data_IF_531229529806
#
_entry.id   IF_531229529806
#
_cell.length_a   1.000
_cell.length_b   1.000
_cell.length_c   1.000
_cell.angle_alpha   90.00
_cell.angle_beta   90.00
_cell.angle_gamma   90.00
#
_symmetry.space_group_name_H-M   'P 1'
#
loop_
_entity.id
_entity.type
_entity.pdbx_description
1 polymer ?
#
# COMPACT_ATOMS: atom_id res chain seq x y z
N UNK A 1 -26.28 -0.88 1.46
CA UNK A 1 -25.55 0.68 1.36
C UNK A 1 -24.46 -0.44 0.45
N UNK A 2 -24.90 -0.05 -1.15
CA UNK A 2 -23.32 -0.67 -1.83
C UNK A 2 -22.03 0.08 -1.77
N UNK A 3 -20.73 -0.60 -2.08
CA UNK A 3 -19.71 -0.02 -1.95
C UNK A 3 -18.90 -0.79 -2.88
N UNK A 4 -18.49 0.61 -3.93
CA UNK A 4 -18.07 0.39 -4.97
C UNK A 4 -16.50 1.12 -4.88
N UNK A 5 -15.46 0.19 -4.07
CA UNK A 5 -14.12 0.80 -4.65
C UNK A 5 -13.72 -0.30 -5.59
N UNK A 6 -14.27 -0.77 -6.30
CA UNK A 6 -13.46 -1.78 -7.28
C UNK A 6 -14.27 -1.51 -8.86
N UNK A 7 -14.36 -0.12 -9.25
CA UNK A 7 -14.27 0.19 -10.63
C UNK A 7 -12.87 -0.20 -11.57
N UNK A 8 -12.91 -1.48 -11.66
CA UNK A 8 -11.83 -1.84 -12.38
C UNK A 8 -11.94 -1.34 -13.74
N UNK A 9 -11.81 0.16 -14.29
CA UNK A 9 -12.00 0.38 -15.42
C UNK A 9 -10.15 -0.16 -16.24
N UNK A 10 -10.19 -1.32 -16.51
CA UNK A 10 -9.02 -1.72 -17.27
C UNK A 10 -9.21 -0.81 -18.76
N UNK A 11 -8.37 -0.17 -18.88
CA UNK A 11 -8.51 0.30 -20.21
C UNK A 11 -8.22 -0.67 -21.34
N UNK A 12 -8.44 -1.37 -21.84
CA UNK A 12 -7.71 -2.39 -22.51
C UNK A 12 -7.64 -2.34 -23.73
N UNK A 13 -7.72 -1.25 -24.18
CA UNK A 13 -7.61 -0.74 -25.43
C UNK A 13 -6.20 -0.36 -26.27
N UNK A 14 -5.06 -0.57 -25.03
CA UNK A 14 -3.36 -0.62 -25.21
C UNK A 14 -2.67 -1.97 -25.36
N UNK A 15 -3.90 -3.19 -25.23
CA UNK A 15 -3.07 -4.62 -25.35
C UNK A 15 -2.79 -4.79 -26.93
N UNK A 16 -2.52 -4.01 -27.78
CA UNK A 16 -2.56 -4.40 -29.19
C UNK A 16 -0.97 -5.20 -29.70
N UNK A 17 -0.12 -5.65 -28.27
CA UNK A 17 0.68 -6.78 -28.39
C UNK A 17 0.41 -8.38 -28.82
N UNK A 18 -0.67 -8.86 -27.88
CA UNK A 18 -1.38 -10.25 -27.19
C UNK A 18 -1.94 -11.01 -28.81
N UNK A 19 -1.86 -10.60 -29.73
CA UNK A 19 -2.89 -11.25 -30.63
C UNK A 19 -1.78 -11.98 -31.75
N UNK A 20 -0.70 -11.59 -31.41
CA UNK A 20 0.53 -12.61 -32.57
C UNK A 20 0.51 -13.82 -32.44
N UNK A 21 0.78 -14.13 -30.80
CA UNK A 21 1.22 -15.61 -30.53
C UNK A 21 0.58 -16.72 -30.69
N UNK A 22 -1.35 -16.59 -31.10
CA UNK A 22 -2.18 -17.29 -31.36
C UNK A 22 -1.92 -18.44 -32.33
N UNK A 23 -1.18 -18.04 -33.48
CA UNK A 23 -1.30 -18.70 -34.62
C UNK A 23 -0.17 -19.04 -35.48
N UNK A 24 0.13 -20.31 -35.02
CA UNK A 24 1.00 -20.83 -36.25
C UNK A 24 1.43 -22.33 -36.21
N UNK A 25 0.68 -23.09 -36.84
CA UNK A 25 0.52 -24.91 -36.91
C UNK A 25 2.07 -25.65 -36.84
N UNK A 26 2.09 -26.81 -36.86
CA UNK A 26 3.44 -27.23 -36.96
C UNK A 26 4.03 -27.79 -38.25
N UNK A 27 5.31 -26.84 -38.47
CA UNK A 27 6.20 -27.30 -39.73
C UNK A 27 7.66 -26.80 -39.07
N UNK A 28 8.18 -27.85 -39.29
CA UNK A 28 9.44 -27.80 -39.52
C UNK A 28 10.65 -27.55 -38.24
N UNK A 29 11.12 -28.74 -38.20
CA UNK A 29 12.45 -29.00 -37.63
C UNK A 29 13.53 -28.47 -38.29
N UNK A 30 14.29 -27.37 -37.42
CA UNK A 30 15.40 -27.24 -38.20
C UNK A 30 15.42 -25.63 -37.05
N UNK A 31 16.87 -25.63 -36.03
CA UNK A 31 16.75 -24.38 -35.28
C UNK A 31 16.53 -24.46 -33.77
N UNK A 32 16.44 -25.41 -33.31
CA UNK A 32 15.98 -24.88 -31.71
C UNK A 32 17.20 -24.66 -30.63
N UNK A 33 18.49 -24.07 -31.39
CA UNK A 33 19.74 -23.53 -30.80
C UNK A 33 19.69 -21.69 -30.06
N UNK A 34 18.98 -21.13 -31.69
CA UNK A 34 18.69 -19.52 -31.61
C UNK A 34 17.82 -18.91 -30.87
N UNK A 35 16.92 -19.85 -30.98
CA UNK A 35 14.88 -19.20 -30.75
C UNK A 35 14.91 -19.31 -29.36
N UNK A 36 15.30 -20.48 -28.39
CA UNK A 36 15.45 -20.29 -27.35
C UNK A 36 16.90 -19.72 -26.25
N UNK A 37 17.73 -18.94 -27.11
CA UNK A 37 18.19 -17.96 -26.87
C UNK A 37 17.71 -16.70 -26.75
N UNK A 38 17.05 -16.22 -27.88
CA UNK A 38 15.83 -15.15 -27.60
C UNK A 38 14.93 -15.30 -26.70
N UNK A 39 14.41 -16.65 -26.46
CA UNK A 39 13.08 -16.36 -25.36
C UNK A 39 14.23 -15.77 -23.55
N UNK A 40 15.15 -16.53 -23.74
CA UNK A 40 15.78 -16.34 -22.53
C UNK A 40 16.16 -14.99 -22.36
N UNK A 41 16.71 -14.35 -23.59
CA UNK A 41 17.09 -12.78 -23.33
C UNK A 41 15.68 -12.20 -23.25
N UNK A 42 14.54 -12.48 -24.09
CA UNK A 42 13.57 -11.91 -23.40
C UNK A 42 12.89 -11.94 -22.21
N UNK A 43 13.14 -13.03 -21.64
CA UNK A 43 12.86 -13.29 -20.04
C UNK A 43 13.85 -12.90 -19.29
N UNK A 44 14.92 -12.57 -19.49
CA UNK A 44 16.18 -12.01 -18.88
C UNK A 44 15.65 -10.62 -18.98
N UNK A 45 15.52 -9.72 -19.77
CA UNK A 45 15.19 -8.52 -20.38
C UNK A 45 14.10 -7.86 -19.35
N UNK A 46 13.12 -8.82 -19.50
CA UNK A 46 11.80 -8.69 -18.51
C UNK A 46 11.81 -9.14 -17.00
N UNK A 47 12.59 -10.06 -16.69
CA UNK A 47 13.46 -9.74 -15.03
C UNK A 47 13.98 -8.27 -15.58
N UNK A 48 14.76 -8.24 -16.16
CA UNK A 48 15.35 -7.12 -15.58
C UNK A 48 14.91 -6.02 -15.45
N UNK A 49 13.80 -5.96 -16.06
CA UNK A 49 12.61 -4.05 -16.46
C UNK A 49 11.83 -5.00 -15.07
N UNK A 50 11.39 -6.10 -14.55
CA UNK A 50 10.47 -6.15 -13.57
C UNK A 50 11.46 -6.44 -12.63
N UNK A 51 12.80 -6.75 -12.37
CA UNK A 51 13.81 -6.00 -11.23
C UNK A 51 14.13 -5.01 -11.44
N UNK A 52 14.18 -4.13 -12.21
CA UNK A 52 14.55 -2.36 -12.51
C UNK A 52 13.45 -1.89 -12.09
N UNK A 53 11.76 -2.36 -11.88
CA UNK A 53 10.70 -1.93 -11.46
C UNK A 53 10.66 -2.20 -9.51
N UNK A 54 11.11 -3.14 -9.51
CA UNK A 54 11.55 -3.67 -7.77
C UNK A 54 12.82 -3.17 -7.44
N UNK A 55 14.12 -3.06 -8.09
CA UNK A 55 14.82 -2.35 -7.57
C UNK A 55 14.74 -0.88 -7.93
N UNK A 56 13.84 -0.42 -8.86
CA UNK A 56 13.47 0.97 -8.77
C UNK A 56 13.14 2.21 -8.02
N UNK A 57 14.31 1.84 -6.80
CA UNK A 57 14.37 3.18 -6.46
C UNK A 57 14.58 3.99 -7.46
N UNK A 58 13.30 4.31 -8.36
CA UNK A 58 12.07 5.99 -8.59
C UNK A 58 12.60 6.95 -7.65
N UNK A 59 13.57 7.41 -7.94
CA UNK A 59 14.01 9.04 -7.28
C UNK A 59 12.58 8.94 -6.23
N UNK A 60 13.15 8.04 -5.02
CA UNK A 60 11.99 8.65 -3.68
C UNK A 60 11.18 10.40 -4.10
N UNK A 61 10.16 9.96 -3.82
CA UNK A 61 9.18 11.29 -4.03
C UNK A 61 9.99 12.32 -3.31
N UNK A 62 10.58 13.43 -3.23
CA UNK A 62 10.84 14.20 -2.44
C UNK A 62 9.91 15.26 -2.17
N UNK A 63 9.87 15.13 -0.54
CA UNK A 63 8.97 16.36 0.01
C UNK A 63 9.67 17.84 -0.54
N UNK A 64 8.70 18.58 -1.38
CA UNK A 64 9.14 19.87 -1.63
C UNK A 64 8.20 20.77 -0.59
N UNK A 65 8.77 21.28 0.82
CA UNK A 65 7.85 22.29 1.56
C UNK A 65 7.95 23.41 0.77
N UNK A 66 6.96 23.54 0.19
CA UNK A 66 6.60 24.82 -1.19
C UNK A 66 5.18 25.17 -0.52
N UNK A 67 5.20 26.26 -0.44
CA UNK A 67 3.89 27.45 0.24
C UNK A 67 3.21 27.69 -1.04
N UNK A 68 3.31 27.19 -2.05
CA UNK A 68 1.96 27.31 -2.85
C UNK A 68 1.18 26.43 -2.44
N UNK A 69 -0.34 26.70 -2.69
CA UNK A 69 -1.04 25.61 -2.26
C UNK A 69 -1.55 24.11 -3.58
N UNK A 70 -0.93 24.88 -4.78
CA UNK A 70 -1.71 24.15 -5.79
C UNK A 70 -0.49 23.02 -6.06
N UNK A 71 0.20 23.50 -5.88
CA UNK A 71 2.09 22.21 -5.91
C UNK A 71 1.62 21.17 -4.47
N UNK A 72 1.05 21.86 -3.33
CA UNK A 72 1.01 20.52 -2.09
C UNK A 72 -0.10 20.05 -3.12
N UNK A 73 -1.36 20.18 -2.99
CA UNK A 73 -2.30 19.70 -4.18
C UNK A 73 -2.37 18.42 -5.05
N UNK A 74 -1.21 18.93 -6.35
CA UNK A 74 -0.76 18.07 -7.37
C UNK A 74 0.17 17.07 -6.36
N UNK A 75 0.96 17.71 -5.55
CA UNK A 75 1.90 16.50 -4.65
C UNK A 75 0.85 15.40 -4.11
N UNK A 76 -0.01 15.32 -3.50
CA UNK A 76 -0.94 14.82 -2.54
C UNK A 76 -1.69 14.06 -3.94
N UNK A 77 -1.91 14.47 -4.81
CA UNK A 77 -2.59 13.24 -5.85
C UNK A 77 -1.52 12.52 -6.72
N UNK A 78 -0.36 13.15 -7.00
CA UNK A 78 0.58 12.01 -7.28
C UNK A 78 1.12 11.03 -6.18
N UNK A 79 0.62 11.41 -4.86
CA UNK A 79 1.18 10.47 -3.94
C UNK A 79 0.34 9.26 -3.76
N UNK A 80 -0.96 9.62 -4.16
CA UNK A 80 -2.64 8.88 -3.71
C UNK A 80 -1.86 8.11 -4.61
N UNK A 81 -1.88 7.93 -6.12
CA UNK A 81 -2.23 7.15 -7.21
C UNK A 81 -0.61 6.27 -7.40
N UNK A 82 0.75 7.29 -6.52
CA UNK A 82 2.01 6.05 -6.06
C UNK A 82 1.55 5.08 -5.51
N UNK A 83 0.85 5.74 -3.96
CA UNK A 83 0.64 4.72 -2.81
C UNK A 83 -0.76 3.54 -3.68
N UNK A 84 -1.85 3.91 -4.35
CA UNK A 84 -2.65 3.00 -4.88
C UNK A 84 -2.02 2.15 -5.82
N UNK A 85 -1.39 2.24 -6.47
CA UNK A 85 -0.35 1.67 -7.71
C UNK A 85 0.64 0.35 -6.36
N UNK A 86 1.33 0.56 -5.70
CA UNK A 86 2.17 -0.17 -4.95
C UNK A 86 1.14 -1.09 -4.20
N UNK A 87 -0.14 -0.41 -3.61
CA UNK A 87 -0.99 -1.56 -3.32
C UNK A 87 -1.29 -2.29 -4.45
N UNK A 88 -2.28 -2.15 -5.13
CA UNK A 88 -2.01 -3.30 -6.63
C UNK A 88 -0.87 -3.92 -6.57
N UNK A 89 0.35 -3.74 -6.89
CA UNK A 89 1.23 -4.90 -7.16
C UNK A 89 1.52 -5.39 -6.14
N UNK A 90 1.27 -4.90 -5.01
CA UNK A 90 1.21 -5.90 -3.73
C UNK A 90 0.48 -7.00 -3.58
N UNK A 91 -0.83 -6.74 -4.06
CA UNK A 91 -2.07 -7.44 -3.65
C UNK A 91 -1.93 -8.26 -5.23
N UNK A 92 -1.29 -8.31 -6.45
CA UNK A 92 -1.04 -8.74 -7.40
C UNK A 92 0.69 -9.85 -7.36
N UNK A 93 1.18 -9.53 -6.67
CA UNK A 93 2.29 -10.08 -6.62
C UNK A 93 1.85 -10.96 -5.40
N UNK A 94 1.28 -10.59 -4.19
CA UNK A 94 0.66 -12.00 -3.15
C UNK A 94 -0.14 -12.71 -3.64
N UNK A 95 -0.82 -12.74 -4.14
CA UNK A 95 -2.12 -13.57 -5.20
C UNK A 95 -1.25 -14.59 -5.98
N UNK A 96 -0.17 -13.81 -6.92
CA UNK A 96 0.70 -14.72 -7.50
C UNK A 96 1.43 -15.79 -6.94
N UNK A 97 2.06 -15.00 -5.97
CA UNK A 97 3.26 -16.22 -5.00
C UNK A 97 2.00 -16.99 -4.33
N UNK A 98 0.91 -17.18 -3.68
CA UNK A 98 0.31 -17.81 -2.80
C UNK A 98 -0.60 -19.12 -4.30
N UNK A 99 -1.26 -18.25 -5.43
CA UNK A 99 -1.07 -19.46 -6.62
C UNK A 99 -0.10 -20.33 -6.58
N UNK A 100 1.41 -19.97 -7.23
CA UNK A 100 2.56 -21.20 -7.08
C UNK A 100 2.44 -21.99 -6.09
N UNK A 101 2.46 -21.22 -4.61
CA UNK A 101 2.99 -22.65 -3.56
C UNK A 101 2.06 -23.43 -3.16
N UNK A 102 0.88 -22.78 -3.45
CA UNK A 102 -0.70 -23.53 -2.65
C UNK A 102 -1.23 -24.48 -3.50
N UNK A 103 -1.53 -23.60 -5.04
CA UNK A 103 -2.27 -24.30 -5.89
C UNK A 103 -1.72 -24.81 -7.00
N UNK A 104 -0.71 -24.44 -8.12
CA UNK A 104 -0.25 -25.20 -8.59
C UNK A 104 0.26 -26.53 -8.67
N UNK A 105 1.08 -26.96 -6.96
CA UNK A 105 1.05 -28.54 -6.83
C UNK A 105 0.05 -29.29 -6.96
N UNK A 106 -1.16 -28.79 -6.47
CA UNK A 106 -2.66 -29.58 -6.41
C UNK A 106 -2.99 -29.94 -7.78
N UNK A 107 -2.83 -28.70 -8.75
CA UNK A 107 -2.71 -29.06 -10.49
C UNK A 107 -2.10 -30.44 -10.70
N UNK A 108 -0.85 -30.79 -10.20
CA UNK A 108 0.01 -31.69 -11.25
C UNK A 108 -0.45 -33.22 -9.95
N UNK A 109 -1.08 -33.16 -8.82
CA UNK A 109 -1.84 -34.26 -8.07
C UNK A 109 -2.95 -35.37 -9.20
N UNK A 110 -2.58 -36.21 -8.94
CA UNK A 110 -3.02 -37.22 -9.74
C UNK A 110 -4.90 -37.43 -9.40
N UNK A 111 -6.11 -37.24 -9.97
CA UNK A 111 -7.67 -37.83 -9.35
C UNK A 111 -7.46 -38.90 -8.74
N UNK A 112 -6.32 -39.65 -8.48
CA UNK A 112 -6.54 -40.97 -7.50
C UNK A 112 -6.06 -41.01 -6.18
N UNK A 113 -5.66 -39.65 -6.03
CA UNK A 113 -4.81 -39.50 -4.66
C UNK A 113 -5.42 -38.28 -3.91
N UNK A 114 -5.87 -38.56 -2.86
CA UNK A 114 -6.54 -38.35 -1.89
C UNK A 114 -5.74 -36.52 -1.34
N UNK A 115 -6.15 -35.32 -1.85
CA UNK A 115 -5.85 -33.85 -1.01
C UNK A 115 -6.37 -33.30 -0.21
N UNK A 116 -5.93 -32.79 0.77
CA UNK A 116 -6.71 -31.92 1.25
C UNK A 116 -6.98 -30.66 1.21
N UNK A 117 -8.33 -30.21 0.91
CA UNK A 117 -8.80 -28.99 -0.20
C UNK A 117 -8.40 -28.04 1.34
N UNK A 118 -9.00 -28.31 2.44
CA UNK A 118 -8.91 -27.81 3.49
C UNK A 118 -7.63 -26.48 3.54
N UNK A 119 -6.13 -27.88 4.13
CA UNK A 119 -5.29 -27.59 4.41
C UNK A 119 -4.71 -26.92 3.25
N UNK A 120 -5.29 -26.80 1.93
CA UNK A 120 -4.41 -25.87 0.54
C UNK A 120 -5.05 -24.61 0.84
N UNK A 121 -6.55 -24.27 0.96
CA UNK A 121 -7.21 -23.40 1.58
C UNK A 121 -6.22 -21.77 2.85
N UNK A 122 -5.93 -23.05 3.48
CA UNK A 122 -5.02 -22.22 4.75
C UNK A 122 -3.78 -21.97 4.41
N UNK A 123 -3.36 -22.66 3.36
CA UNK A 123 -1.84 -22.44 2.99
C UNK A 123 -1.94 -21.77 1.80
N UNK A 124 -2.83 -21.30 1.27
CA UNK A 124 -3.18 -20.26 0.24
C UNK A 124 -3.13 -19.02 1.07
N UNK A 125 -4.23 -18.73 1.94
CA UNK A 125 -4.36 -17.73 2.52
C UNK A 125 -3.24 -17.18 4.01
N UNK A 126 -2.18 -18.50 4.14
CA UNK A 126 -1.21 -17.84 5.09
C UNK A 126 -0.09 -17.27 3.75
N UNK A 127 -0.10 -17.85 2.87
CA UNK A 127 1.15 -17.39 1.98
C UNK A 127 0.69 -15.86 1.85
N UNK A 128 -0.52 -15.77 1.11
CA UNK A 128 -0.82 -14.51 0.74
C UNK A 128 -0.94 -13.62 1.49
N UNK A 129 -1.57 -13.59 2.79
CA UNK A 129 -0.69 -12.28 3.96
C UNK A 129 0.20 -12.42 4.66
N UNK A 130 1.31 -13.19 4.56
CA UNK A 130 2.65 -13.04 4.98
C UNK A 130 3.49 -13.04 3.43
N UNK A 131 3.37 -12.55 2.49
CA UNK A 131 4.12 -12.16 1.29
C UNK A 131 3.20 -11.22 1.14
N UNK A 132 2.09 -10.57 1.47
CA UNK A 132 1.53 -9.38 0.99
C UNK A 132 2.24 -8.47 2.59
N UNK A 133 2.34 -8.89 3.50
CA UNK A 133 2.87 -8.31 4.88
C UNK A 133 4.26 -7.69 4.10
N UNK A 134 4.95 -8.73 4.00
CA UNK A 134 6.89 -8.57 3.49
C UNK A 134 6.83 -7.33 2.45
N UNK A 135 6.05 -7.72 0.97
CA UNK A 135 5.54 -7.00 0.19
C UNK A 135 5.26 -5.16 0.50
N UNK A 136 4.57 -5.20 0.94
CA UNK A 136 4.12 -4.17 2.04
C UNK A 136 5.50 -3.13 2.52
N UNK A 137 6.13 -3.75 3.43
CA UNK A 137 7.21 -3.46 4.15
C UNK A 137 8.44 -2.92 3.02
N UNK A 138 8.78 -3.80 1.60
CA UNK A 138 9.57 -3.29 0.54
C UNK A 138 9.28 -2.24 -0.13
N UNK A 139 7.67 -2.07 -0.42
CA UNK A 139 7.02 -1.17 -1.30
C UNK A 139 6.69 0.04 -0.41
N UNK A 140 6.18 0.26 0.57
CA UNK A 140 5.90 1.28 1.54
C UNK A 140 7.60 1.33 2.94
N UNK A 141 8.43 1.33 2.36
CA UNK A 141 9.67 1.82 3.33
C UNK A 141 9.35 2.94 4.55
N UNK A 142 9.76 3.16 5.53
CA UNK A 142 9.65 3.94 6.69
C UNK A 142 9.62 5.43 6.35
N UNK A 143 10.71 5.76 5.36
CA UNK A 143 11.13 6.90 4.47
C UNK A 143 9.61 7.35 3.77
N UNK A 144 9.07 6.44 3.14
CA UNK A 144 7.81 6.61 2.66
C UNK A 144 6.40 7.47 3.07
N UNK A 145 6.46 6.47 4.31
CA UNK A 145 5.61 6.86 5.65
C UNK A 145 5.55 8.14 5.86
N UNK A 146 6.89 8.58 6.15
CA UNK A 146 7.26 10.07 6.51
C UNK A 146 6.93 10.71 5.33
N UNK A 147 7.11 10.83 4.28
CA UNK A 147 6.61 11.47 2.97
C UNK A 147 5.31 11.61 2.55
N UNK A 148 4.45 10.65 3.14
CA UNK A 148 2.86 10.35 2.95
C UNK A 148 2.52 11.38 4.20
N UNK A 149 3.22 11.60 5.48
CA UNK A 149 2.66 11.90 6.42
C UNK A 149 2.92 13.60 6.37
N UNK A 150 3.94 14.21 6.29
CA UNK A 150 4.38 15.55 5.51
C UNK A 150 3.60 15.99 4.78
N UNK A 151 3.64 15.37 3.66
CA UNK A 151 2.24 15.97 2.39
C UNK A 151 0.58 15.95 3.26
N UNK A 152 -0.02 15.05 4.28
CA UNK A 152 -0.73 14.74 5.35
C UNK A 152 -0.60 16.36 5.48
N UNK A 153 0.14 16.24 6.55
CA UNK A 153 0.11 17.79 7.30
C UNK A 153 0.41 19.07 6.38
N UNK A 154 1.04 19.01 5.66
CA UNK A 154 0.64 20.61 4.60
C UNK A 154 -0.35 20.29 4.05
N UNK A 155 -1.26 19.52 4.12
CA UNK A 155 -2.46 19.29 3.18
C UNK A 155 -3.88 19.78 4.09
N UNK A 156 -3.71 19.39 5.20
CA UNK A 156 -4.44 20.02 6.47
C UNK A 156 -5.66 19.17 6.02
N UNK A 157 -7.04 19.39 7.07
CA UNK A 157 -8.05 18.69 7.22
C UNK A 157 -9.29 19.58 7.70
N UNK A 158 -10.39 19.43 7.00
CA UNK A 158 -11.10 20.48 7.43
C UNK A 158 -12.24 19.76 8.06
N UNK A 159 -12.64 20.20 9.09
CA UNK A 159 -14.03 20.02 10.01
C UNK A 159 -14.77 20.59 9.92
N UNK A 160 -16.22 19.77 9.59
CA UNK A 160 -17.58 20.12 9.03
C UNK A 160 -18.10 20.74 10.19
N UNK A 161 -18.63 21.97 10.16
CA UNK A 161 -19.24 22.54 11.58
C UNK A 161 -20.63 23.46 11.09
N UNK A 162 -21.70 22.73 11.77
CA UNK A 162 -22.93 23.56 11.94
C UNK A 162 -23.26 24.77 11.71
N UNK A 163 -23.85 25.62 10.66
CA UNK A 163 -23.55 26.84 10.26
C UNK A 163 -24.40 27.82 11.42
N UNK A 164 -25.72 26.92 12.03
CA UNK A 164 -26.00 27.72 12.79
C UNK A 164 -25.24 27.99 14.04
N UNK A 165 -24.33 27.53 14.63
CA UNK A 165 -23.73 27.67 15.53
C UNK A 165 -22.27 28.48 15.54
N UNK A 166 -22.14 29.21 14.14
CA UNK A 166 -20.85 29.83 13.55
C UNK A 166 -21.15 31.26 13.01
N UNK A 167 -22.58 31.78 13.08
CA UNK A 167 -23.15 33.02 12.06
C UNK A 167 -22.49 34.28 13.19
N UNK A 168 -21.60 34.11 14.19
CA UNK A 168 -21.21 35.30 14.92
C UNK A 168 -19.99 35.63 14.23
N UNK A 169 -19.10 34.39 13.70
CA UNK A 169 -17.63 34.75 13.47
C UNK A 169 -17.20 35.04 12.18
N UNK A 170 -16.47 35.35 12.13
CA UNK A 170 -16.33 35.83 10.34
C UNK A 170 -15.91 34.87 9.78
N UNK A 171 -17.33 34.93 8.58
CA UNK A 171 -17.28 33.45 7.54
C UNK A 171 -16.31 33.85 6.49
N UNK A 172 -15.24 33.12 6.35
CA UNK A 172 -14.01 33.56 4.98
C UNK A 172 -15.50 33.04 3.79
N UNK A 173 -14.78 33.06 2.35
CA UNK A 173 -15.46 32.42 1.03
C UNK A 173 -14.38 31.81 0.92
N UNK A 174 -14.48 29.93 0.86
CA UNK A 174 -13.32 29.43 0.42
C UNK A 174 -12.31 30.28 -1.03
N UNK A 175 -11.38 30.15 -1.17
CA UNK A 175 -10.54 30.19 -2.31
C UNK A 175 -9.46 29.43 -2.76
N UNK A 176 -9.59 28.66 -3.65
CA UNK A 176 -8.25 27.76 -4.06
C UNK A 176 -6.84 28.60 -3.78
N UNK A 177 -6.26 29.66 -4.36
CA UNK A 177 -5.46 30.42 -4.11
C UNK A 177 -5.12 30.52 -2.53
N UNK A 178 -5.69 30.36 -1.46
CA UNK A 178 -5.02 30.86 -0.02
C UNK A 178 -5.10 29.73 0.52
N UNK A 179 -3.82 29.61 1.46
CA UNK A 179 -3.66 28.91 2.80
C UNK A 179 -4.42 29.53 3.91
N UNK A 180 -5.37 28.79 4.68
CA UNK A 180 -6.47 28.70 5.81
C UNK A 180 -5.35 28.26 6.95
N UNK A 181 -5.11 29.36 7.53
CA UNK A 181 -4.42 29.08 9.08
C UNK A 181 -5.49 28.00 9.99
N UNK A 182 -4.98 27.89 11.06
CA UNK A 182 -5.63 26.70 11.90
C UNK A 182 -6.79 28.07 12.86
N UNK A 183 -8.45 27.23 12.98
CA UNK A 183 -9.18 27.75 13.34
C UNK A 183 -10.03 28.50 12.72
N UNK A 184 -9.15 28.99 11.41
CA UNK A 184 -10.50 29.72 10.38
C UNK A 184 -11.55 28.87 10.17
N UNK A 185 -13.32 29.69 10.08
CA UNK A 185 -14.05 28.99 9.31
C UNK A 185 -14.08 29.83 7.97
N UNK A 186 -14.32 28.88 6.78
CA UNK A 186 -14.47 29.12 5.61
C UNK A 186 -16.32 28.22 5.27
N UNK A 187 -16.80 28.99 4.62
CA UNK A 187 -17.83 28.53 3.83
C UNK A 187 -17.58 28.22 2.69
N UNK A 188 -18.25 26.89 2.16
CA UNK A 188 -17.91 26.19 0.92
C UNK A 188 -19.61 25.25 0.67
N UNK A 189 -19.49 25.25 -0.25
CA UNK A 189 -21.16 24.44 -0.54
C UNK A 189 -21.90 24.69 0.25
N UNK A 190 -22.58 25.69 0.52
CA UNK A 190 -23.66 25.81 1.86
C UNK A 190 -22.95 25.05 2.95
N UNK A 191 -22.40 24.80 2.98
CA UNK A 191 -21.60 24.16 4.49
C UNK A 191 -20.41 25.36 5.27
N UNK A 192 -20.20 24.63 6.25
CA UNK A 192 -19.39 25.85 7.07
C UNK A 192 -18.56 24.58 7.52
N UNK A 193 -16.52 25.02 7.27
CA UNK A 193 -15.80 24.37 7.60
C UNK A 193 -14.97 24.96 8.59
N UNK A 194 -14.34 24.24 9.33
CA UNK A 194 -13.00 24.36 10.48
C UNK A 194 -11.88 24.25 9.72
N UNK A 195 -10.85 25.06 9.31
CA UNK A 195 -9.43 24.73 9.61
C UNK A 195 -8.66 23.74 10.97
N UNK A 196 -8.13 22.50 10.50
CA UNK A 196 -7.73 21.87 11.59
C UNK A 196 -6.52 21.57 11.89
N UNK A 197 -5.51 21.88 10.48
CA UNK A 197 -4.29 21.83 10.71
C UNK A 197 -3.84 22.90 10.71
N UNK A 198 -2.14 23.36 11.15
CA UNK A 198 -1.53 24.40 11.25
C UNK A 198 -1.74 25.93 9.89
N UNK A 199 -1.48 25.22 8.64
CA UNK A 199 -2.04 25.42 7.40
C UNK A 199 -3.07 24.75 6.83
N UNK A 200 -4.55 24.68 6.09
CA UNK A 200 -5.34 24.10 5.17
C UNK A 200 -5.25 24.38 3.92
N UNK A 201 -4.97 23.60 3.16
CA UNK A 201 -4.71 23.70 1.75
C UNK A 201 -5.84 22.81 0.80
N UNK A 202 -6.27 22.01 1.51
CA UNK A 202 -7.35 20.75 1.76
C UNK A 202 -8.44 21.27 0.76
N UNK A 203 -9.03 21.04 -0.32
CA UNK A 203 -10.33 21.02 -1.07
C UNK A 203 -11.57 21.02 -0.41
N UNK A 204 -12.31 21.87 0.50
CA UNK A 204 -13.45 21.34 1.20
C UNK A 204 -14.56 20.53 0.79
N UNK A 205 -15.14 19.73 1.50
CA UNK A 205 -15.97 18.66 0.48
C UNK A 205 -15.13 17.49 -0.42
N UNK A 206 -14.41 17.18 -0.68
CA UNK A 206 -13.52 15.94 -0.63
C UNK A 206 -13.43 15.21 -0.10
N UNK A 207 -13.84 13.82 -0.02
CA UNK A 207 -14.00 12.80 0.62
C UNK A 207 -12.31 12.16 0.43
N UNK A 208 -11.90 12.51 -0.86
CA UNK A 208 -10.39 11.94 -1.33
C UNK A 208 -9.17 12.45 -0.19
N UNK A 209 -9.51 13.98 0.22
CA UNK A 209 -8.71 14.53 0.99
C UNK A 209 -8.50 14.30 2.02
N UNK A 210 -9.35 14.44 2.46
CA UNK A 210 -10.24 14.06 3.72
C UNK A 210 -9.85 12.13 4.36
N UNK A 211 -9.54 10.98 3.45
CA UNK A 211 -9.80 10.09 3.81
C UNK A 211 -7.69 9.85 3.59
N UNK A 212 -7.10 10.59 2.71
CA UNK A 212 -5.66 10.84 2.83
C UNK A 212 -5.16 11.65 4.40
N UNK A 213 -5.99 12.92 4.96
CA UNK A 213 -5.25 12.90 5.86
C UNK A 213 -5.91 11.93 6.65
N UNK A 214 -6.55 11.88 6.98
CA UNK A 214 -7.35 10.18 7.55
C UNK A 214 -6.34 9.33 8.53
N UNK A 215 -6.04 8.89 6.87
CA UNK A 215 -5.05 7.69 7.44
C UNK A 215 -3.77 7.64 7.32
N UNK A 216 -3.17 9.09 6.89
CA UNK A 216 -1.38 9.18 6.91
C UNK A 216 -0.99 10.34 8.16
N UNK A 217 -1.92 11.25 8.81
CA UNK A 217 -1.68 11.88 9.76
C UNK A 217 -1.24 11.77 10.90
N UNK A 218 -1.55 9.97 11.08
CA UNK A 218 -0.08 9.60 11.58
C UNK A 218 0.22 8.73 11.18
N UNK A 219 1.61 8.15 11.21
CA UNK A 219 2.44 7.84 10.14
C UNK A 219 2.05 6.35 10.81
N UNK A 220 2.61 6.48 12.08
CA UNK A 220 2.35 4.98 12.83
C UNK A 220 1.26 4.16 12.46
N UNK A 221 0.03 4.78 12.01
CA UNK A 221 -0.99 3.51 12.14
C UNK A 221 -1.07 2.55 11.00
N UNK A 222 -0.36 2.87 10.05
CA UNK A 222 -0.38 1.83 8.65
C UNK A 222 0.42 0.86 9.62
N UNK A 223 1.72 0.89 10.31
CA UNK A 223 2.67 0.17 10.80
C UNK A 223 1.91 -0.78 11.91
N UNK A 224 0.99 0.14 12.91
CA UNK A 224 0.53 -0.72 14.33
C UNK A 224 -0.60 -1.76 12.81
N UNK A 225 -1.21 -1.48 12.18
CA UNK A 225 -2.10 -2.32 11.42
C UNK A 225 -1.38 -3.25 10.76
N UNK A 226 -0.30 -3.49 10.87
CA UNK A 226 0.65 -4.37 10.12
C UNK A 226 1.25 -5.06 11.15
N UNK A 227 1.87 -4.75 12.05
CA UNK A 227 2.02 -5.29 13.18
C UNK A 227 1.10 -6.15 13.66
N UNK A 228 0.05 -5.73 13.86
CA UNK A 228 -1.21 -6.28 14.49
C UNK A 228 -1.91 -7.50 13.63
N UNK A 229 -1.29 -6.82 12.03
CA UNK A 229 -1.67 -8.43 11.43
C UNK A 229 -0.86 -9.61 11.08
N UNK A 230 0.59 -9.32 10.88
CA UNK A 230 1.20 -10.00 11.29
C UNK A 230 1.59 -10.62 12.68
N UNK A 231 1.59 -10.11 13.82
CA UNK A 231 1.29 -10.70 15.20
C UNK A 231 0.24 -11.88 14.66
N UNK A 232 -0.90 -11.77 14.19
CA UNK A 232 -2.16 -12.34 14.51
C UNK A 232 -1.84 -13.52 13.65
N UNK A 233 -1.65 -13.77 12.51
CA UNK A 233 -1.03 -14.71 11.38
C UNK A 233 0.54 -15.41 11.99
N UNK A 234 1.40 -15.37 12.60
CA UNK A 234 2.08 -15.63 13.61
C UNK A 234 1.45 -16.60 14.62
N UNK A 235 0.23 -15.85 15.73
CA UNK A 235 0.11 -16.68 16.47
C UNK A 235 -1.01 -17.72 16.07
N UNK A 236 -1.60 -17.80 14.65
CA UNK A 236 -2.32 -18.73 14.00
C UNK A 236 -1.47 -19.82 13.56
N UNK A 237 -0.59 -19.33 13.24
CA UNK A 237 0.59 -20.16 12.48
C UNK A 237 1.12 -21.20 13.56
N UNK A 238 1.35 -20.54 15.18
CA UNK A 238 1.99 -21.34 16.26
C UNK A 238 0.57 -22.64 16.65
N UNK A 239 -0.34 -21.62 16.54
CA UNK A 239 -1.77 -23.43 17.31
C UNK A 239 -1.56 -23.72 15.89
N UNK A 240 -1.53 -23.85 14.63
CA UNK A 240 -1.76 -24.90 13.90
C UNK A 240 -0.62 -25.91 13.72
N UNK A 241 0.67 -25.27 13.67
CA UNK A 241 2.10 -26.34 13.60
C UNK A 241 1.81 -26.91 15.03
N UNK A 242 0.89 -26.53 16.32
CA UNK A 242 0.94 -27.52 17.64
C UNK A 242 0.03 -28.57 17.26
N UNK A 243 -1.18 -28.14 16.31
CA UNK A 243 -2.11 -28.65 16.45
C UNK A 243 -1.60 -30.12 15.21
N UNK A 244 -1.09 -29.98 14.55
CA UNK A 244 -1.05 -30.36 12.93
C UNK A 244 0.22 -31.70 13.43
N UNK A 245 0.14 -33.01 13.40
CA UNK A 245 0.45 -33.93 13.29
C UNK A 245 1.36 -34.94 11.99
N UNK A 246 0.95 -33.92 10.77
CA UNK A 246 1.51 -34.35 9.21
C UNK A 246 2.40 -33.58 9.20
N UNK A 247 3.64 -34.42 9.13
CA UNK A 247 5.13 -33.60 8.90
C UNK A 247 5.40 -32.85 7.60
N UNK A 248 4.91 -33.19 6.71
CA UNK A 248 4.69 -31.88 5.08
C UNK A 248 3.93 -30.12 5.75
N UNK A 249 3.02 -30.93 6.74
CA UNK A 249 2.33 -29.29 7.43
C UNK A 249 3.34 -28.70 8.49
N UNK A 250 3.58 -29.38 8.82
CA UNK A 250 4.76 -29.07 9.86
C UNK A 250 6.01 -28.00 9.10
N UNK A 251 7.00 -29.00 8.37
CA UNK A 251 7.71 -28.20 7.41
C UNK A 251 7.03 -27.02 7.29
N UNK A 252 5.97 -27.34 6.06
CA UNK A 252 5.27 -25.92 5.23
C UNK A 252 5.13 -24.46 6.38
N UNK A 253 4.98 -24.81 7.92
CA UNK A 253 4.33 -23.92 8.29
C UNK A 253 5.69 -23.15 9.36
N UNK A 254 6.73 -23.89 9.36
CA UNK A 254 8.05 -24.05 10.33
C UNK A 254 8.87 -22.79 9.03
N UNK A 255 8.63 -22.94 7.56
CA UNK A 255 9.46 -22.03 6.89
C UNK A 255 8.52 -20.99 7.08
N UNK A 256 7.60 -20.61 6.75
CA UNK A 256 6.59 -19.52 6.55
C UNK A 256 6.61 -18.96 7.65
N UNK A 257 6.57 -19.31 9.13
CA UNK A 257 6.98 -18.86 10.20
C UNK A 257 8.31 -18.37 10.32
N UNK A 258 9.11 -19.10 10.07
CA UNK A 258 10.74 -18.09 10.27
C UNK A 258 10.82 -17.01 9.43
N UNK A 259 10.52 -16.99 8.19
CA UNK A 259 9.69 -15.53 7.10
C UNK A 259 9.29 -14.61 8.43
N UNK A 260 8.08 -14.88 9.06
CA UNK A 260 6.83 -13.90 9.47
C UNK A 260 7.62 -13.80 10.34
N UNK A 261 8.09 -14.21 11.17
CA UNK A 261 9.04 -13.83 12.27
C UNK A 261 10.43 -12.31 11.69
N UNK A 262 11.06 -12.85 11.06
CA UNK A 262 12.19 -11.66 10.25
C UNK A 262 11.27 -10.60 9.86
N UNK A 263 10.10 -10.86 9.16
CA UNK A 263 9.07 -9.87 9.08
C UNK A 263 8.43 -8.67 10.22
N UNK A 264 7.78 -9.31 11.45
CA UNK A 264 7.56 -8.93 12.04
C UNK A 264 8.64 -7.71 13.61
N UNK A 265 10.08 -9.04 13.31
CA UNK A 265 10.87 -7.58 14.02
C UNK A 265 11.04 -6.64 12.84
N UNK A 266 11.13 -6.56 11.97
CA UNK A 266 11.57 -5.57 11.00
C UNK A 266 10.58 -4.31 11.23
N UNK A 267 9.34 -4.84 11.11
CA UNK A 267 8.28 -4.30 11.84
C UNK A 267 8.68 -3.32 12.86
N UNK A 268 8.64 -3.98 13.71
CA UNK A 268 8.55 -3.36 15.30
C UNK A 268 9.62 -2.64 15.13
N UNK A 269 10.97 -3.17 14.98
CA UNK A 269 12.10 -2.11 14.62
C UNK A 269 12.03 -0.95 13.93
N UNK A 270 11.31 -0.69 12.87
CA UNK A 270 10.70 0.83 12.28
C UNK A 270 9.55 1.00 13.28
N UNK A 271 8.85 0.94 13.99
CA UNK A 271 7.65 1.27 14.73
C UNK A 271 8.58 1.68 15.74
N UNK A 272 9.55 0.96 16.22
CA UNK A 272 9.85 1.86 17.48
C UNK A 272 10.79 2.67 16.86
N UNK A 273 11.57 2.89 15.86
CA UNK A 273 12.48 4.04 15.42
C UNK A 273 11.93 5.05 14.88
N UNK A 274 10.52 5.15 14.46
CA UNK A 274 9.63 6.25 14.10
C UNK A 274 9.06 6.40 15.57
N UNK A 275 8.29 5.80 15.87
CA UNK A 275 8.27 6.22 17.34
C UNK A 275 8.90 6.73 18.16
N UNK A 276 10.23 7.10 18.22
CA UNK A 276 11.20 7.74 19.15
C UNK A 276 11.00 9.16 17.74
N UNK A 277 11.50 9.14 16.97
CA UNK A 277 11.85 9.73 16.24
C UNK A 277 10.24 11.16 16.45
N UNK A 278 8.92 10.64 16.21
CA UNK A 278 8.05 11.45 16.44
C UNK A 278 7.71 11.88 18.28
N UNK A 279 8.46 11.13 19.00
CA UNK A 279 8.26 11.60 20.37
C UNK A 279 9.23 12.61 20.29
N UNK A 280 10.32 12.59 20.29
CA UNK A 280 11.51 13.45 20.02
C UNK A 280 11.02 15.20 19.44
N UNK A 281 10.27 15.03 18.09
CA UNK A 281 9.84 16.48 17.48
C UNK A 281 8.53 16.60 18.43
N UNK A 282 8.00 16.17 19.11
CA UNK A 282 6.81 16.53 19.97
C UNK A 282 7.32 17.27 21.27
N UNK A 283 8.08 16.95 21.83
CA UNK A 283 8.79 17.27 22.94
C UNK A 283 9.53 18.89 22.46
N UNK A 284 9.99 18.75 21.24
CA UNK A 284 10.33 20.24 20.73
C UNK A 284 9.45 21.00 20.31
N UNK A 285 8.44 20.92 19.89
CA UNK A 285 7.31 21.57 19.49
C UNK A 285 6.44 22.10 20.73
N UNK A 286 6.62 21.34 22.12
CA UNK A 286 6.22 22.61 23.29
C UNK A 286 6.85 22.60 23.80
N UNK A 287 7.98 22.50 24.24
CA UNK A 287 9.40 23.59 24.04
C UNK A 287 9.66 24.90 23.59
N UNK A 288 9.29 24.95 22.28
CA UNK A 288 8.83 25.98 21.20
C UNK A 288 7.57 26.81 21.69
N UNK A 289 6.55 25.87 22.17
CA UNK A 289 5.36 26.86 22.33
C UNK A 289 5.22 27.28 24.08
N UNK A 290 5.88 27.18 24.86
CA UNK A 290 6.30 27.85 26.13
C UNK A 290 7.02 29.06 26.26
N UNK A 291 8.23 28.72 24.93
CA UNK A 291 8.69 30.31 24.86
C UNK A 291 8.38 31.70 24.35
#
# INVERSE_FOLDING_TARGET
>A
MYIPFLQLNCDLRKAGLFAQVANIGPRDTGEVGARGRDYLTVLKETWKQHTRQMYGMEAMPTHACCLSPDLIRNEVEYLKMDFNWRMKEVLVSSMLSAYYVAFVPVWFVKNTQYYDKRWSCELFLLVSISTSVILMQYLLPARYCDLLHKAAAHLGCWQKVDPALCSNVLQHQWTEECMWPQGVLVKHSKNVYKAMGHYNVAVPSDVSHFRFHFFFSKPLRILNILILLEGAVIFYQLYSLISSEKWHQTISLALILFSNYYAFFKLLRDRLVLGKAYSYAASRDSEQKLN
#
